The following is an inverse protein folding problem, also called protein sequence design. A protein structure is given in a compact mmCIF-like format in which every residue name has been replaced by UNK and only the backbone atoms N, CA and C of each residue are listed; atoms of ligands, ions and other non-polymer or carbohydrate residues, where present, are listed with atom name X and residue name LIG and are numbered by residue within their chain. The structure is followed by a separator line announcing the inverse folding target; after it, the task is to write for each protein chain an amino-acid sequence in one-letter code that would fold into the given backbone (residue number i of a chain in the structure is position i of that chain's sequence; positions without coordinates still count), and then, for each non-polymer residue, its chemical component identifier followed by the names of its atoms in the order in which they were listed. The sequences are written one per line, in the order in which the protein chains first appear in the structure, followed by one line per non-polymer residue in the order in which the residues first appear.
data_IF_218759058147
#
_entry.id   IF_218759058147
#
_cell.length_a   1.000
_cell.length_b   1.000
_cell.length_c   1.000
_cell.angle_alpha   90.00
_cell.angle_beta   90.00
_cell.angle_gamma   90.00
#
_symmetry.space_group_name_H-M   'P 1'
#
loop_
_entity.id
_entity.type
_entity.pdbx_description
1 polymer ?
#
# COMPACT_ATOMS: atom_id res chain seq x y z
N UNK A 1 -12.57 -6.35 -27.35
CA UNK A 1 -10.73 -6.24 -26.40
C UNK A 1 -10.26 -7.47 -26.38
N UNK A 2 -9.41 -7.92 -26.55
CA UNK A 2 -8.93 -9.74 -26.69
C UNK A 2 -8.31 -9.35 -24.80
N UNK A 3 -8.84 -10.59 -24.41
CA UNK A 3 -7.66 -10.80 -22.50
C UNK A 3 -6.25 -10.49 -22.91
N UNK A 4 -6.01 -10.04 -22.02
CA UNK A 4 -4.21 -10.20 -22.12
C UNK A 4 -3.63 -11.45 -21.93
N UNK A 5 -2.69 -11.80 -23.03
CA UNK A 5 -2.02 -12.87 -23.22
C UNK A 5 -0.92 -13.51 -22.01
N UNK A 6 -0.35 -12.38 -21.40
CA UNK A 6 1.04 -12.22 -20.98
C UNK A 6 0.62 -11.54 -19.90
N UNK A 7 1.60 -11.64 -18.51
CA UNK A 7 1.47 -10.62 -17.28
C UNK A 7 1.78 -9.53 -17.77
N UNK A 8 2.79 -8.86 -18.72
CA UNK A 8 3.13 -7.61 -19.19
C UNK A 8 2.15 -6.53 -19.56
N UNK A 9 1.02 -7.36 -20.78
CA UNK A 9 -0.15 -6.94 -21.39
C UNK A 9 -1.32 -6.58 -20.39
N UNK A 10 -1.34 -7.44 -19.10
CA UNK A 10 -2.28 -7.72 -18.52
C UNK A 10 -2.66 -6.28 -17.24
N UNK A 11 -0.94 -6.41 -16.54
CA UNK A 11 -0.10 -4.96 -15.92
C UNK A 11 -0.50 -3.82 -16.73
N UNK A 12 -0.14 -3.75 -18.68
CA UNK A 12 -0.54 -2.28 -18.84
C UNK A 12 -1.87 -2.39 -19.03
N UNK A 13 -2.44 -3.11 -19.23
CA UNK A 13 -4.22 -3.11 -19.39
C UNK A 13 -4.68 -2.21 -17.63
N UNK A 14 -4.17 -3.19 -16.95
CA UNK A 14 -4.47 -2.66 -15.31
C UNK A 14 -4.34 -1.41 -15.04
N UNK A 15 -3.36 -0.81 -15.68
CA UNK A 15 -2.94 0.54 -16.00
C UNK A 15 -3.46 1.88 -16.61
N UNK A 16 -3.55 1.42 -17.48
CA UNK A 16 -4.23 1.83 -18.55
C UNK A 16 -5.71 2.28 -18.20
N UNK A 17 -6.39 1.06 -17.67
CA UNK A 17 -7.95 1.38 -17.01
C UNK A 17 -8.30 1.85 -15.40
N UNK A 18 -6.74 2.35 -14.69
CA UNK A 18 -6.42 3.09 -13.51
C UNK A 18 -6.42 3.99 -13.97
N UNK A 19 -5.64 4.83 -14.54
CA UNK A 19 -5.23 5.75 -15.22
C UNK A 19 -6.24 6.41 -16.20
N UNK A 20 -7.37 5.60 -16.90
CA UNK A 20 -8.31 5.95 -17.16
C UNK A 20 -9.51 6.76 -15.97
N UNK A 21 -9.82 5.98 -15.32
CA UNK A 21 -10.43 6.08 -13.90
C UNK A 21 -10.48 6.80 -13.06
N UNK A 22 -8.91 7.49 -12.70
CA UNK A 22 -8.73 8.51 -12.07
C UNK A 22 -8.87 9.49 -12.87
N UNK A 23 -8.30 9.68 -14.49
CA UNK A 23 -8.59 10.88 -15.23
C UNK A 23 -10.08 11.35 -15.27
N UNK A 24 -10.91 10.35 -15.55
CA UNK A 24 -12.23 10.18 -15.51
C UNK A 24 -12.99 11.56 -14.85
N UNK A 25 -12.71 10.65 -13.34
CA UNK A 25 -12.96 11.19 -11.85
C UNK A 25 -13.23 12.36 -11.90
N UNK A 26 -11.65 12.60 -12.01
CA UNK A 26 -11.28 14.34 -11.48
C UNK A 26 -11.68 15.21 -12.35
N UNK A 27 -12.14 14.85 -13.54
CA UNK A 27 -12.43 15.65 -14.94
C UNK A 27 -14.24 16.01 -14.46
N UNK A 28 -14.48 15.13 -14.16
CA UNK A 28 -16.19 14.84 -14.14
C UNK A 28 -16.26 15.73 -12.25
N UNK A 29 -15.37 16.01 -11.49
CA UNK A 29 -14.87 16.20 -10.16
C UNK A 29 -15.09 18.14 -10.33
N UNK A 30 -14.23 18.57 -11.78
CA UNK A 30 -13.57 19.66 -11.75
C UNK A 30 -14.79 20.54 -12.68
N UNK A 31 -15.71 19.64 -13.82
CA UNK A 31 -16.80 20.29 -14.53
C UNK A 31 -17.85 20.24 -13.15
N UNK A 32 -18.15 19.50 -12.00
CA UNK A 32 -18.99 19.61 -10.93
C UNK A 32 -18.88 21.18 -10.25
N UNK A 33 -17.55 21.27 -9.72
CA UNK A 33 -17.00 22.28 -9.74
C UNK A 33 -16.98 24.08 -10.18
N UNK A 34 -17.06 23.95 -11.95
CA UNK A 34 -17.27 24.82 -12.72
C UNK A 34 -18.56 25.45 -13.05
N UNK A 35 -19.50 24.01 -13.49
CA UNK A 35 -20.65 24.10 -13.85
C UNK A 35 -21.67 23.76 -12.77
N UNK A 36 -21.44 23.09 -12.02
CA UNK A 36 -22.46 22.54 -11.13
C UNK A 36 -23.18 20.74 -11.71
N UNK A 37 -22.81 20.74 -12.90
CA UNK A 37 -23.28 19.45 -13.59
C UNK A 37 -22.78 18.09 -13.25
N UNK A 38 -24.08 17.29 -12.34
CA UNK A 38 -23.07 15.97 -11.90
C UNK A 38 -22.81 14.95 -13.19
N UNK A 39 -21.90 14.17 -12.39
CA UNK A 39 -21.85 12.63 -13.61
C UNK A 39 -23.03 12.11 -14.10
N UNK A 40 -23.11 11.38 -15.09
CA UNK A 40 -24.48 10.61 -14.95
C UNK A 40 -24.20 8.75 -15.09
N UNK A 41 -25.19 8.36 -14.87
CA UNK A 41 -24.90 6.62 -14.66
C UNK A 41 -23.80 6.57 -15.24
N UNK A 42 -23.57 6.59 -16.51
CA UNK A 42 -23.07 6.47 -17.63
C UNK A 42 -21.37 6.75 -17.55
N UNK A 43 -21.20 8.20 -17.00
CA UNK A 43 -19.87 8.60 -16.93
C UNK A 43 -19.41 7.91 -15.02
N UNK A 44 -20.50 7.13 -13.98
CA UNK A 44 -19.84 6.37 -12.73
C UNK A 44 -19.43 5.63 -13.36
N UNK A 45 -19.91 4.87 -14.28
CA UNK A 45 -19.18 3.19 -14.77
C UNK A 45 -17.37 3.49 -15.07
N UNK A 46 -16.90 4.66 -15.61
CA UNK A 46 -15.51 4.91 -15.90
C UNK A 46 -15.26 5.45 -14.60
N UNK A 47 -15.48 5.92 -13.71
CA UNK A 47 -14.66 5.97 -12.17
C UNK A 47 -14.18 4.34 -11.48
N UNK A 48 -14.52 3.19 -12.25
CA UNK A 48 -14.42 1.97 -11.47
C UNK A 48 -12.88 1.61 -11.22
N UNK A 49 -12.55 0.90 -10.28
CA UNK A 49 -11.10 0.33 -10.15
C UNK A 49 -11.27 -0.79 -11.23
N UNK A 50 -9.97 -1.13 -11.96
CA UNK A 50 -10.31 -2.35 -12.81
C UNK A 50 -10.14 -3.73 -12.15
N UNK A 51 -10.45 -4.42 -12.76
CA UNK A 51 -10.26 -6.11 -12.13
C UNK A 51 -9.68 -6.90 -12.48
N UNK A 52 -8.66 -7.55 -12.14
CA UNK A 52 -7.72 -8.18 -12.56
C UNK A 52 -8.29 -9.91 -11.74
N UNK A 53 -8.32 -10.47 -13.33
CA UNK A 53 -8.69 -12.42 -12.91
C UNK A 53 -7.96 -13.01 -13.31
N UNK A 54 -7.65 -14.57 -12.41
CA UNK A 54 -6.69 -15.36 -12.92
C UNK A 54 -7.61 -16.86 -13.08
N UNK A 55 -7.34 -17.56 -14.30
CA UNK A 55 -8.19 -18.70 -14.61
C UNK A 55 -7.52 -19.86 -14.47
N UNK A 56 -7.83 -20.87 -13.07
CA UNK A 56 -7.01 -22.18 -12.98
C UNK A 56 -7.26 -23.14 -14.02
N UNK A 57 -7.61 -23.85 -15.06
CA UNK A 57 -7.89 -24.62 -15.63
C UNK A 57 -7.91 -26.36 -15.15
N UNK A 58 -9.67 -27.15 -14.93
CA UNK A 58 -9.21 -28.43 -14.46
C UNK A 58 -8.11 -29.13 -15.21
N UNK A 59 -7.95 -29.02 -16.08
CA UNK A 59 -7.00 -29.79 -16.79
C UNK A 59 -5.44 -29.51 -16.76
N UNK A 60 -5.53 -28.50 -16.42
CA UNK A 60 -3.96 -27.71 -16.11
C UNK A 60 -2.73 -27.88 -15.44
N UNK A 61 -1.58 -28.07 -15.54
CA UNK A 61 -0.77 -28.63 -15.18
C UNK A 61 -0.71 -28.60 -13.12
N UNK A 62 -1.15 -29.48 -12.20
CA UNK A 62 -0.77 -29.05 -10.91
C UNK A 62 0.51 -29.40 -10.34
N UNK A 63 1.69 -28.90 -9.99
CA UNK A 63 3.02 -28.58 -9.75
C UNK A 63 3.04 -28.67 -8.26
N UNK A 64 4.14 -29.63 -7.70
CA UNK A 64 4.31 -29.29 -6.01
C UNK A 64 5.75 -28.72 -5.79
N UNK A 65 5.19 -26.96 -5.70
CA UNK A 65 6.31 -26.39 -5.84
C UNK A 65 6.83 -26.12 -3.85
N UNK A 66 7.86 -26.12 -4.00
CA UNK A 66 8.42 -25.50 -2.66
C UNK A 66 8.26 -24.37 -1.88
N UNK A 67 7.69 -23.22 -2.84
CA UNK A 67 7.73 -21.91 -2.34
C UNK A 67 6.61 -21.44 -1.52
N UNK A 68 6.55 -20.53 -1.08
CA UNK A 68 5.64 -20.28 -0.23
C UNK A 68 3.95 -19.41 -0.75
N UNK A 69 4.58 -19.09 -1.33
CA UNK A 69 3.29 -17.97 -2.65
C UNK A 69 3.29 -18.35 -3.67
N UNK A 70 2.39 -17.95 -4.24
CA UNK A 70 2.49 -17.69 -5.84
C UNK A 70 1.90 -19.22 -6.41
N UNK A 71 1.04 -19.07 -5.68
CA UNK A 71 0.08 -20.98 -6.03
C UNK A 71 -1.34 -20.82 -5.81
N UNK A 72 -1.81 -22.07 -6.45
CA UNK A 72 -3.20 -22.32 -7.04
C UNK A 72 -3.32 -23.29 -6.33
N UNK A 73 -4.87 -23.59 -5.48
CA UNK A 73 -5.10 -24.77 -4.88
C UNK A 73 -5.69 -25.53 -5.44
N UNK A 74 -6.95 -24.87 -6.53
CA UNK A 74 -8.16 -25.56 -6.61
C UNK A 74 -8.05 -24.66 -8.28
N UNK A 75 -8.50 -25.44 -9.03
CA UNK A 75 -9.33 -25.23 -10.37
C UNK A 75 -10.37 -24.41 -10.35
N UNK A 76 -10.43 -23.09 -11.04
CA UNK A 76 -11.20 -22.29 -11.45
C UNK A 76 -10.89 -20.78 -11.95
N UNK A 77 -11.60 -19.52 -10.98
CA UNK A 77 -11.38 -18.42 -11.43
C UNK A 77 -10.86 -17.82 -9.85
N UNK A 78 -10.39 -16.73 -9.94
CA UNK A 78 -9.72 -16.14 -9.11
C UNK A 78 -9.77 -14.85 -9.54
N UNK A 79 -10.43 -14.09 -8.64
CA UNK A 79 -10.39 -12.21 -9.12
C UNK A 79 -9.89 -11.19 -7.72
N UNK A 80 -9.91 -10.04 -8.17
CA UNK A 80 -9.69 -8.94 -7.27
C UNK A 80 -9.59 -7.65 -8.06
N UNK A 81 -9.94 -6.78 -7.29
CA UNK A 81 -9.96 -5.04 -7.78
C UNK A 81 -8.58 -4.44 -7.48
N UNK A 82 -7.84 -4.08 -8.55
CA UNK A 82 -6.48 -3.04 -8.22
C UNK A 82 -6.49 -2.32 -8.06
N UNK A 83 -5.77 -1.36 -7.88
CA UNK A 83 -5.54 0.37 -7.33
C UNK A 83 -3.94 0.34 -7.52
N UNK A 84 -3.30 1.57 -8.39
CA UNK A 84 -2.15 2.03 -7.94
C UNK A 84 -1.33 0.66 -8.77
N UNK A 85 -1.80 0.10 -9.97
CA UNK A 85 -1.03 -0.77 -10.78
C UNK A 85 0.32 -0.33 -11.43
N UNK A 86 0.50 0.85 -11.50
CA UNK A 86 2.26 1.53 -11.73
C UNK A 86 3.11 1.29 -10.48
N UNK A 87 2.63 1.44 -9.04
CA UNK A 87 3.60 1.48 -8.02
C UNK A 87 3.72 -0.22 -7.67
N UNK A 88 2.81 -0.47 -7.99
CA UNK A 88 2.50 -2.52 -7.57
C UNK A 88 3.05 -3.51 -8.98
N UNK A 89 3.50 -2.85 -10.10
CA UNK A 89 3.89 -3.32 -11.28
C UNK A 89 5.26 -4.22 -10.60
N UNK A 90 6.13 -4.36 -10.46
CA UNK A 90 7.17 -5.23 -10.03
C UNK A 90 6.92 -6.63 -9.39
N UNK A 91 5.54 -6.30 -8.27
CA UNK A 91 4.77 -7.40 -7.93
C UNK A 91 4.18 -8.21 -8.34
N UNK A 92 3.15 -7.69 -9.08
CA UNK A 92 1.78 -7.52 -9.81
C UNK A 92 3.07 -8.51 -11.33
N UNK A 93 3.95 -7.89 -11.76
CA UNK A 93 4.71 -8.83 -12.50
C UNK A 93 5.05 -9.85 -11.81
N UNK A 94 5.64 -10.28 -11.01
CA UNK A 94 6.35 -10.92 -10.39
C UNK A 94 5.76 -12.54 -10.09
N UNK A 95 4.30 -11.79 -9.49
CA UNK A 95 3.09 -13.04 -8.90
C UNK A 95 2.21 -13.38 -10.09
N UNK A 96 2.24 -12.67 -11.41
CA UNK A 96 1.55 -13.69 -12.37
C UNK A 96 2.38 -14.74 -13.52
N UNK A 97 3.47 -14.16 -13.08
CA UNK A 97 4.45 -14.32 -13.73
C UNK A 97 4.53 -16.20 -13.49
N UNK A 98 4.83 -15.97 -11.82
CA UNK A 98 4.59 -17.11 -11.35
C UNK A 98 3.53 -18.48 -11.32
N UNK A 99 2.29 -17.74 -11.86
CA UNK A 99 1.35 -18.33 -12.13
C UNK A 99 0.68 -18.51 -13.15
N UNK A 100 1.64 -17.66 -14.06
CA UNK A 100 1.37 -18.52 -15.81
C UNK A 100 2.34 -19.37 -15.87
N UNK A 101 3.69 -19.46 -15.76
CA UNK A 101 4.75 -20.19 -15.93
C UNK A 101 3.98 -21.61 -14.94
N UNK A 102 4.03 -21.75 -13.91
CA UNK A 102 4.00 -23.20 -13.60
C UNK A 102 2.23 -23.54 -13.55
N UNK A 103 1.71 -22.92 -13.49
CA UNK A 103 -0.22 -23.59 -13.51
C UNK A 103 -0.69 -23.10 -14.96
N UNK A 104 -0.28 -22.94 -16.01
CA UNK A 104 -0.60 -22.34 -17.14
C UNK A 104 -1.48 -21.63 -17.12
N UNK A 105 -2.11 -20.76 -16.18
CA UNK A 105 -2.99 -19.67 -15.85
C UNK A 105 -3.45 -19.05 -16.66
N UNK A 106 -4.99 -18.92 -17.40
CA UNK A 106 -5.03 -17.51 -18.14
C UNK A 106 -5.84 -16.54 -17.49
N UNK A 107 -4.88 -15.34 -18.06
CA UNK A 107 -5.49 -13.85 -17.33
C UNK A 107 -6.19 -12.83 -18.03
N UNK A 108 -7.46 -12.52 -17.69
CA UNK A 108 -8.25 -11.07 -18.05
C UNK A 108 -8.36 -10.00 -17.17
N UNK A 109 -8.31 -9.13 -17.80
CA UNK A 109 -8.37 -7.67 -16.80
C UNK A 109 -9.58 -6.72 -17.64
N UNK A 110 -10.93 -6.66 -17.22
CA UNK A 110 -12.02 -5.54 -16.82
C UNK A 110 -11.98 -4.62 -16.09
N UNK A 111 -13.50 -4.22 -15.98
CA UNK A 111 -13.62 -3.16 -15.44
C UNK A 111 -14.19 -3.34 -14.60
N UNK A 112 -14.11 -3.14 -13.18
CA UNK A 112 -14.82 -3.97 -11.81
C UNK A 112 -16.13 -2.78 -11.42
N UNK A 113 -16.68 -3.67 -10.20
CA UNK A 113 -17.84 -3.21 -9.99
C UNK A 113 -17.73 -1.98 -8.74
N UNK A 114 -16.65 -1.65 -8.60
CA UNK A 114 -16.05 -0.80 -7.35
C UNK A 114 -15.40 0.32 -7.99
N UNK A 115 -16.35 1.40 -7.65
CA UNK A 115 -16.15 3.11 -7.94
C UNK A 115 -15.14 3.40 -6.76
N UNK A 116 -13.65 4.18 -7.60
CA UNK A 116 -13.04 5.18 -6.87
C UNK A 116 -13.27 6.04 -5.78
N UNK A 117 -13.47 6.26 -4.60
CA UNK A 117 -13.52 7.30 -3.72
C UNK A 117 -13.16 8.68 -4.45
N UNK A 118 -13.83 9.71 -4.52
CA UNK A 118 -13.47 11.21 -4.56
C UNK A 118 -11.79 11.34 -4.13
N UNK A 119 -12.17 10.87 -3.05
CA UNK A 119 -11.16 11.49 -1.74
C UNK A 119 -9.76 11.06 -2.13
N UNK A 120 -9.64 9.88 -2.62
CA UNK A 120 -8.48 9.09 -3.33
C UNK A 120 -7.66 10.05 -4.11
N UNK A 121 -8.10 10.33 -5.02
CA UNK A 121 -7.68 11.18 -6.46
C UNK A 121 -7.51 12.91 -6.27
N UNK A 122 -8.12 13.04 -4.99
CA UNK A 122 -7.88 14.36 -4.42
C UNK A 122 -6.60 15.15 -4.59
N UNK A 123 -5.45 14.58 -4.09
CA UNK A 123 -4.29 14.87 -3.99
C UNK A 123 -3.60 14.73 -5.24
N UNK A 124 -3.87 13.09 -5.91
CA UNK A 124 -3.68 13.35 -7.90
C UNK A 124 -3.31 15.08 -8.71
N UNK A 125 -4.89 15.22 -7.90
CA UNK A 125 -5.15 17.03 -8.35
C UNK A 125 -4.96 18.08 -8.31
N UNK A 126 -4.30 18.12 -7.33
CA UNK A 126 -4.34 19.40 -6.51
C UNK A 126 -4.98 19.96 -5.45
N UNK A 127 -4.65 20.15 -4.99
CA UNK A 127 -6.38 20.82 -3.43
C UNK A 127 -6.87 21.81 -4.14
N UNK A 128 -6.11 22.83 -4.74
CA UNK A 128 -7.09 23.85 -5.60
C UNK A 128 -8.35 23.73 -6.50
N UNK A 129 -8.00 22.49 -6.96
CA UNK A 129 -9.24 22.38 -7.86
C UNK A 129 -10.86 22.07 -7.13
N UNK A 130 -10.20 21.76 -5.32
CA UNK A 130 -11.58 21.09 -4.40
C UNK A 130 -11.83 21.94 -3.50
N UNK A 131 -11.48 23.24 -3.72
CA UNK A 131 -11.46 24.44 -2.42
C UNK A 131 -13.63 24.99 -2.60
N UNK A 132 -13.81 25.05 -3.35
CA UNK A 132 -14.95 25.95 -3.91
C UNK A 132 -16.26 24.87 -3.91
N UNK A 133 -15.78 23.46 -3.30
CA UNK A 133 -17.55 22.87 -3.62
C UNK A 133 -17.40 22.08 -2.38
N UNK A 134 -18.80 22.11 -1.61
CA UNK A 134 -18.75 21.74 0.05
C UNK A 134 -18.64 20.61 -0.29
N UNK A 135 -18.05 19.83 0.66
CA UNK A 135 -17.73 17.93 0.77
C UNK A 135 -18.91 17.25 0.86
N UNK A 136 -20.13 17.80 1.79
CA UNK A 136 -21.56 17.27 1.45
C UNK A 136 -21.88 17.15 -0.11
N UNK A 137 -22.23 18.08 -0.71
CA UNK A 137 -21.88 18.17 -2.58
C UNK A 137 -21.60 16.36 -3.17
N UNK A 138 -20.20 16.66 -2.67
CA UNK A 138 -19.03 15.96 -3.60
C UNK A 138 -19.65 14.34 -2.53
N UNK A 139 -20.06 14.56 -1.31
CA UNK A 139 -20.50 13.15 -1.12
C UNK A 139 -21.54 12.63 -1.62
N UNK A 140 -22.34 13.10 -1.77
CA UNK A 140 -23.73 13.24 -2.36
C UNK A 140 -23.76 12.80 -3.89
N UNK A 141 -22.77 13.54 -4.57
CA UNK A 141 -23.14 13.12 -6.33
C UNK A 141 -21.69 12.06 -6.83
N UNK A 142 -20.19 11.53 -6.15
CA UNK A 142 -19.51 11.54 -6.25
C UNK A 142 -19.52 10.11 -5.16
N UNK A 143 -18.52 8.84 -5.91
CA UNK A 143 -18.54 7.60 -4.69
C UNK A 143 -17.20 7.96 -3.67
N UNK A 144 -17.93 7.63 -2.68
CA UNK A 144 -17.36 8.19 -1.04
C UNK A 144 -16.92 6.71 -0.30
N UNK A 145 -15.85 6.92 -0.14
CA UNK A 145 -15.68 6.18 1.06
C UNK A 145 -16.48 5.36 1.92
N UNK A 146 -16.69 3.77 1.51
CA UNK A 146 -17.79 3.09 1.91
C UNK A 146 -17.35 2.52 3.05
N UNK A 147 -16.86 2.64 4.53
CA UNK A 147 -16.41 1.69 5.76
C UNK A 147 -17.27 0.03 5.20
N UNK A 148 -18.09 -0.47 4.79
CA UNK A 148 -18.98 -1.69 4.83
C UNK A 148 -17.70 -2.18 3.98
N UNK A 149 -17.55 -1.48 2.75
CA UNK A 149 -16.37 -1.88 1.15
C UNK A 149 -15.39 -2.14 2.25
N UNK A 150 -14.96 -1.57 3.08
CA UNK A 150 -13.29 -2.23 3.12
C UNK A 150 -13.25 -2.96 4.23
N UNK A 151 -12.80 -4.34 3.44
CA UNK A 151 -13.19 -5.57 4.35
C UNK A 151 -11.32 -6.21 4.44
N UNK A 152 -11.06 -7.15 5.96
CA UNK A 152 -10.38 -7.39 5.88
C UNK A 152 -10.70 -9.46 6.06
N UNK A 153 -11.90 -9.57 5.25
CA UNK A 153 -12.14 -10.82 5.23
C UNK A 153 -11.79 -12.01 4.64
N UNK A 154 -10.17 -11.87 3.56
CA UNK A 154 -9.53 -12.73 3.02
C UNK A 154 -8.82 -12.85 4.35
N UNK A 155 -8.32 -12.11 4.51
CA UNK A 155 -6.95 -12.11 6.17
C UNK A 155 -7.52 -12.52 6.93
N UNK A 156 -8.87 -12.18 7.86
CA UNK A 156 -9.28 -12.97 8.52
C UNK A 156 -9.59 -14.37 8.43
N UNK A 157 -9.50 -14.74 7.52
CA UNK A 157 -10.01 -16.75 6.48
C UNK A 157 -11.59 -16.22 6.71
N UNK A 158 -12.47 -15.80 6.09
CA UNK A 158 -13.88 -15.61 6.28
C UNK A 158 -14.13 -15.62 4.82
N UNK A 159 -14.92 -16.79 4.75
CA UNK A 159 -15.51 -16.85 3.46
C UNK A 159 -16.19 -15.81 2.76
N UNK A 160 -15.53 -15.50 1.58
CA UNK A 160 -16.22 -14.43 0.70
C UNK A 160 -17.38 -15.24 -0.34
N UNK A 161 -18.22 -14.42 -0.21
CA UNK A 161 -19.60 -14.56 -0.97
C UNK A 161 -19.70 -13.89 -2.18
N UNK A 162 -19.12 -14.21 -3.50
CA UNK A 162 -19.45 -13.39 -4.80
C UNK A 162 -19.76 -14.08 -5.36
N UNK A 163 -21.13 -13.32 -6.02
CA UNK A 163 -22.21 -13.44 -6.90
C UNK A 163 -21.75 -14.38 -8.17
N UNK A 164 -20.46 -13.65 -8.77
CA UNK A 164 -19.41 -14.81 -9.69
C UNK A 164 -18.69 -15.62 -9.55
N UNK A 165 -18.78 -16.05 -7.98
CA UNK A 165 -18.49 -17.32 -7.15
C UNK A 165 -16.62 -17.29 -8.02
N UNK A 166 -16.20 -16.24 -8.12
CA UNK A 166 -14.61 -16.04 -7.84
C UNK A 166 -14.08 -16.18 -6.67
N UNK A 167 -12.75 -16.89 -6.72
CA UNK A 167 -12.47 -16.48 -5.23
C UNK A 167 -11.36 -15.69 -5.17
N UNK A 168 -11.00 -14.94 -3.84
CA UNK A 168 -10.34 -13.71 -3.77
C UNK A 168 -8.56 -14.33 -4.43
N UNK A 169 -7.87 -13.40 -5.10
CA UNK A 169 -6.69 -13.57 -5.61
C UNK A 169 -5.46 -13.00 -5.29
N UNK A 170 -6.40 -11.86 -4.03
CA UNK A 170 -5.75 -11.32 -3.39
C UNK A 170 -5.84 -11.10 -1.92
N UNK A 171 -4.87 -11.14 -0.77
CA UNK A 171 -5.48 -10.76 0.54
C UNK A 171 -6.16 -9.05 0.71
N UNK A 172 -5.97 -7.99 -0.17
CA UNK A 172 -6.46 -7.16 -0.39
C UNK A 172 -7.35 -6.48 -1.64
N UNK A 173 -8.22 -6.23 -1.97
CA UNK A 173 -8.92 -5.26 -2.64
C UNK A 173 -8.29 -3.71 -3.07
N UNK A 174 -8.96 -3.48 -3.70
CA UNK A 174 -8.72 -1.74 -4.26
C UNK A 174 -9.13 -1.01 -3.44
N UNK A 175 -9.71 -1.02 -3.03
CA UNK A 175 -10.39 0.51 -1.75
C UNK A 175 -10.33 -0.28 -0.09
N UNK A 176 -9.79 -1.44 -0.03
CA UNK A 176 -8.72 -1.54 1.16
C UNK A 176 -7.85 -1.01 1.03
N UNK A 177 -6.87 -0.98 0.19
CA UNK A 177 -5.71 -0.99 -0.51
C UNK A 177 -5.30 0.70 -0.19
N UNK A 178 -6.37 1.16 -1.04
CA UNK A 178 -6.12 2.66 -0.95
C UNK A 178 -6.64 3.59 0.34
N UNK A 179 -7.68 2.96 0.83
CA UNK A 179 -7.55 3.21 2.52
C UNK A 179 -6.68 3.46 3.06
N UNK A 180 -6.25 1.83 3.36
CA UNK A 180 -4.72 1.72 4.10
C UNK A 180 -3.67 3.09 3.40
N UNK A 181 -3.69 3.17 2.07
CA UNK A 181 -2.40 4.48 1.77
C UNK A 181 -2.80 5.75 1.98
N UNK A 182 -3.96 6.08 2.31
CA UNK A 182 -3.92 7.25 3.17
C UNK A 182 -3.70 7.28 4.39
N UNK A 183 -4.05 6.36 4.87
CA UNK A 183 -3.95 6.04 6.44
C UNK A 183 -2.46 6.23 6.63
N UNK A 184 -1.68 5.74 5.88
CA UNK A 184 -0.05 5.41 6.40
C UNK A 184 0.34 6.86 5.69
N UNK A 185 -0.24 7.72 4.77
CA UNK A 185 0.08 9.10 5.19
C UNK A 185 -0.10 9.77 6.40
N UNK A 186 -1.24 10.06 6.58
CA UNK A 186 -1.65 10.65 8.02
C UNK A 186 -0.86 10.13 9.31
N UNK A 187 -0.60 8.85 9.72
CA UNK A 187 -0.23 8.31 10.37
C UNK A 187 1.11 9.09 10.58
N UNK A 188 1.74 8.59 9.74
CA UNK A 188 3.58 8.90 9.27
C UNK A 188 3.84 10.00 9.07
N UNK A 189 3.02 10.92 8.50
CA UNK A 189 3.63 11.77 7.73
C UNK A 189 4.64 11.89 6.54
N UNK A 190 4.80 10.24 5.84
CA UNK A 190 5.71 10.02 4.62
C UNK A 190 4.90 9.83 3.90
N UNK A 191 5.30 9.85 2.70
CA UNK A 191 4.97 9.19 1.55
C UNK A 191 4.84 7.57 1.61
N UNK A 192 3.72 7.14 1.49
CA UNK A 192 3.14 5.74 1.50
C UNK A 192 4.26 5.27 0.10
N UNK A 193 4.41 5.73 -0.54
CA UNK A 193 5.11 5.26 -1.90
C UNK A 193 7.15 5.06 -1.62
N UNK A 194 6.93 6.02 -0.10
CA UNK A 194 8.87 5.53 0.12
C UNK A 194 8.78 4.59 0.70
N UNK A 195 8.07 3.48 1.39
CA UNK A 195 8.07 2.57 2.26
C UNK A 195 8.63 1.59 1.83
N UNK A 196 9.62 1.15 2.46
CA UNK A 196 10.48 -0.05 2.18
C UNK A 196 10.08 -0.89 2.42
N UNK A 197 10.73 -2.72 1.41
CA UNK A 197 10.47 -3.93 2.41
C UNK A 197 10.37 -4.35 3.71
N UNK A 198 12.10 -3.54 3.79
CA UNK A 198 11.97 -4.44 5.44
C UNK A 198 12.13 -3.36 6.30
N UNK A 199 11.04 -3.25 7.64
CA UNK A 199 10.66 -2.56 8.62
C UNK A 199 11.15 -3.01 9.72
N UNK A 200 11.49 -1.44 10.25
CA UNK A 200 11.37 -1.79 11.67
C UNK A 200 10.40 -1.10 12.70
N UNK A 201 10.09 -1.24 13.70
CA UNK A 201 9.06 -0.70 14.41
C UNK A 201 9.97 -0.45 15.76
N UNK A 202 9.74 0.50 16.28
CA UNK A 202 10.39 0.90 17.12
C UNK A 202 9.25 2.39 18.10
N UNK A 203 9.12 1.87 19.77
CA UNK A 203 8.61 2.41 20.85
C UNK A 203 9.19 3.61 21.98
N UNK A 204 10.65 3.94 21.39
CA UNK A 204 11.06 4.91 21.64
C UNK A 204 12.40 5.58 21.42
N UNK A 205 11.73 7.08 20.96
CA UNK A 205 12.49 8.35 20.19
C UNK A 205 13.92 7.96 19.95
N UNK A 206 14.88 7.63 21.02
CA UNK A 206 16.08 7.51 21.04
C UNK A 206 16.51 6.71 19.53
N UNK A 207 15.57 5.54 19.16
CA UNK A 207 16.05 4.87 18.23
C UNK A 207 15.96 5.57 16.91
N UNK A 208 14.97 6.52 16.69
CA UNK A 208 14.73 7.08 15.69
C UNK A 208 15.69 8.64 15.31
N UNK A 209 16.64 9.01 16.57
CA UNK A 209 17.75 10.33 16.45
C UNK A 209 18.58 8.98 15.84
N UNK A 210 19.17 7.74 16.35
CA UNK A 210 20.15 7.49 15.91
C UNK A 210 20.19 6.27 14.73
N UNK A 211 18.73 6.30 14.14
CA UNK A 211 18.11 5.82 12.58
C UNK A 211 18.97 6.60 11.92
N UNK A 212 18.09 8.08 12.04
CA UNK A 212 18.46 9.36 11.53
C UNK A 212 19.85 9.63 11.19
N UNK A 213 20.72 9.74 12.13
CA UNK A 213 21.94 10.22 11.84
C UNK A 213 22.52 8.90 10.97
N UNK A 214 22.66 7.35 10.97
CA UNK A 214 22.25 6.38 10.67
C UNK A 214 22.39 6.40 9.17
N UNK A 215 21.35 7.05 8.77
CA UNK A 215 20.49 6.94 7.21
C UNK A 215 20.95 8.06 6.40
N UNK A 216 20.90 9.13 7.43
CA UNK A 216 21.83 10.48 6.99
C UNK A 216 23.26 10.23 6.10
N UNK A 217 23.90 9.74 7.02
CA UNK A 217 25.31 8.98 6.54
C UNK A 217 25.46 8.19 5.46
N UNK A 218 24.49 7.52 5.64
CA UNK A 218 24.21 6.21 4.53
C UNK A 218 23.87 6.80 3.49
N UNK A 219 23.29 8.18 3.43
CA UNK A 219 23.15 8.55 2.06
C UNK A 219 23.97 9.44 1.59
N UNK A 220 24.66 10.34 2.47
CA UNK A 220 26.15 11.13 2.07
C UNK A 220 26.73 10.48 1.69
N UNK A 221 27.26 8.97 2.54
CA UNK A 221 28.73 8.00 1.48
C UNK A 221 28.08 7.05 0.94
N UNK A 222 27.02 7.10 0.46
CA UNK A 222 25.99 5.52 -0.14
C UNK A 222 26.12 5.76 -2.19
N UNK A 223 25.37 4.71 -2.87
CA UNK A 223 25.43 5.18 -4.01
C UNK A 223 24.57 5.75 -4.53
N UNK A 224 24.78 6.56 -5.86
CA UNK A 224 23.14 7.42 -6.38
C UNK A 224 22.10 7.15 -6.00
N UNK A 225 21.09 7.82 -5.53
CA UNK A 225 19.70 7.56 -5.93
C UNK A 225 19.38 6.72 -4.57
N UNK A 226 20.50 6.88 -3.37
CA UNK A 226 19.62 6.58 -1.98
C UNK A 226 19.25 8.14 -1.31
N UNK A 227 18.22 8.13 -1.11
CA UNK A 227 17.30 8.89 -0.18
C UNK A 227 16.82 8.58 1.22
N UNK A 228 16.60 9.56 2.02
CA UNK A 228 16.21 9.62 3.01
C UNK A 228 15.06 10.05 3.07
N UNK A 229 13.51 9.65 3.06
CA UNK A 229 12.15 10.41 3.30
C UNK A 229 12.19 10.36 4.49
N UNK A 230 11.86 11.69 5.38
CA UNK A 230 11.08 11.89 6.72
C UNK A 230 9.43 12.35 6.47
N UNK A 231 8.73 12.60 8.20
CA UNK A 231 7.95 13.27 8.27
C UNK A 231 7.60 14.66 7.61
N UNK A 232 6.77 15.01 6.85
CA UNK A 232 6.53 16.49 6.84
C UNK A 232 6.75 16.32 5.08
N UNK A 233 7.49 15.17 4.67
CA UNK A 233 7.88 16.05 3.26
C UNK A 233 9.16 16.12 2.66
N UNK A 234 9.85 15.91 4.17
CA UNK A 234 11.81 16.21 3.74
C UNK A 234 12.12 15.23 3.26
N UNK A 235 12.64 15.30 2.34
CA UNK A 235 13.31 14.19 1.45
C UNK A 235 15.09 15.35 1.69
N UNK A 236 15.74 14.38 1.93
CA UNK A 236 17.03 14.17 2.16
C UNK A 236 17.96 13.39 1.42
N UNK A 237 18.92 13.97 0.19
CA UNK A 237 19.73 13.13 -0.79
C UNK A 237 21.22 13.19 -1.12
N UNK A 238 21.95 12.76 -1.70
CA UNK A 238 23.64 12.63 -1.30
C UNK A 238 24.00 14.42 -2.13
N UNK A 239 24.54 14.97 -1.53
CA UNK A 239 25.32 16.32 -1.29
C UNK A 239 23.91 17.31 -0.44
N UNK A 240 23.35 17.32 -0.03
CA UNK A 240 22.19 18.14 1.08
C UNK A 240 23.38 18.83 1.70
N UNK A 241 23.58 19.94 1.97
CA UNK A 241 24.29 20.09 3.26
C UNK A 241 22.96 19.81 4.61
N UNK A 242 23.83 19.76 5.70
CA UNK A 242 23.14 19.51 7.23
C UNK A 242 22.04 18.48 6.85
N UNK A 243 22.50 17.21 6.20
CA UNK A 243 21.48 16.54 5.97
C UNK A 243 21.02 15.91 7.16
N UNK A 244 22.04 15.88 8.32
CA UNK A 244 21.68 15.30 9.78
C UNK A 244 20.38 16.26 10.61
N UNK A 245 20.54 17.53 10.51
CA UNK A 245 20.00 18.51 11.06
C UNK A 245 18.67 19.12 10.60
N UNK A 246 18.23 18.35 9.25
CA UNK A 246 17.26 18.83 8.57
C UNK A 246 16.47 17.66 8.85
N UNK A 247 16.82 16.50 8.62
CA UNK A 247 16.18 15.17 9.05
C UNK A 247 15.26 15.60 10.66
N UNK A 248 16.35 15.64 12.09
CA UNK A 248 16.42 15.67 12.76
C UNK A 248 15.23 17.04 13.48
N UNK A 249 15.14 18.19 12.25
CA UNK A 249 14.34 18.99 12.09
C UNK A 249 12.62 18.42 11.73
N UNK A 250 12.74 17.15 11.18
CA UNK A 250 11.44 16.93 10.24
C UNK A 250 10.24 17.33 11.12
N UNK A 251 8.87 18.10 11.17
CA UNK A 251 8.10 18.23 11.83
C UNK A 251 7.18 16.84 12.48
N UNK A 252 7.81 16.16 12.86
CA UNK A 252 7.43 14.64 13.37
C UNK A 252 6.13 14.49 14.58
N UNK A 253 6.26 15.80 15.27
CA UNK A 253 5.35 15.54 16.33
C UNK A 253 3.27 16.36 15.96
N UNK A 254 3.39 16.06 14.65
CA UNK A 254 1.70 16.36 14.22
C UNK A 254 1.38 14.70 14.04
N UNK A 255 2.32 14.11 13.93
CA UNK A 255 2.27 12.49 13.08
C UNK A 255 2.06 11.55 14.08
N UNK A 256 1.03 10.78 14.51
CA UNK A 256 0.52 10.10 15.75
C UNK A 256 2.12 8.84 15.83
N UNK A 257 2.53 8.05 14.51
CA UNK A 257 3.65 7.01 14.04
C UNK A 257 4.18 7.59 13.21
N UNK A 258 5.36 8.36 13.52
CA UNK A 258 6.17 8.93 12.46
C UNK A 258 7.07 7.81 11.84
N UNK A 259 7.27 8.24 10.56
CA UNK A 259 7.89 7.18 9.56
C UNK A 259 9.02 7.28 8.76
N UNK A 260 10.48 7.14 8.50
CA UNK A 260 11.17 7.36 8.12
C UNK A 260 11.89 6.45 7.05
N UNK A 261 12.18 6.71 6.02
CA UNK A 261 12.74 5.62 4.75
C UNK A 261 13.68 6.00 4.44
N UNK A 262 15.24 5.31 4.65
CA UNK A 262 16.35 5.09 4.04
C UNK A 262 15.55 4.55 2.44
N UNK A 263 15.65 4.89 0.99
CA UNK A 263 14.92 4.70 0.27
C UNK A 263 16.02 4.48 -0.54
N UNK A 264 16.33 3.22 -1.58
CA UNK A 264 17.26 2.83 -2.60
C UNK A 264 16.57 2.88 -3.86
N UNK A 265 17.33 2.83 -5.05
CA UNK A 265 17.03 2.75 -6.30
C UNK A 265 16.24 1.27 -6.87
N UNK A 266 16.69 0.28 -6.00
CA UNK A 266 16.01 -1.07 -6.24
C UNK A 266 14.61 -0.84 -4.85
N UNK A 267 14.47 -0.39 -4.40
CA UNK A 267 13.09 -0.50 -3.34
C UNK A 267 14.13 -1.41 -2.20
N UNK A 268 15.29 -1.90 -1.82
CA UNK A 268 15.67 -2.91 -0.79
C UNK A 268 16.04 -1.79 0.42
N UNK A 269 15.47 -0.61 0.97
CA UNK A 269 16.18 -0.02 1.72
C UNK A 269 15.25 -0.70 2.90
N UNK A 270 15.67 0.17 3.88
CA UNK A 270 14.92 0.10 5.39
C UNK A 270 14.22 1.59 5.60
N UNK A 271 12.73 0.79 6.13
CA UNK A 271 11.68 1.80 7.08
C UNK A 271 11.83 1.81 8.06
N UNK A 272 11.76 2.78 8.97
CA UNK A 272 11.66 2.64 10.92
C UNK A 272 10.29 3.13 11.12
N UNK A 273 9.75 3.06 11.68
CA UNK A 273 8.43 3.13 12.19
C UNK A 273 8.18 3.80 13.70
N UNK A 274 8.11 4.48 14.03
CA UNK A 274 7.56 4.94 15.66
C UNK A 274 6.72 4.78 15.93
N UNK A 275 6.31 3.73 16.40
CA UNK A 275 4.54 3.27 16.90
C UNK A 275 4.17 3.76 18.29
N UNK A 276 5.42 4.42 18.97
CA UNK A 276 4.81 4.82 20.12
C UNK A 276 4.90 3.41 21.37
N UNK A 277 3.79 3.69 21.88
CA UNK A 277 3.58 2.68 23.01
C UNK A 277 1.78 2.07 23.06
N UNK A 278 1.56 1.19 22.62
CA UNK A 278 0.01 0.46 23.12
C UNK A 278 -0.24 -0.68 21.56
N UNK A 279 -0.97 -1.56 22.43
CA UNK A 279 -1.42 -2.41 21.45
C UNK A 279 -2.69 -1.73 20.31
N UNK A 280 -2.89 -0.75 20.49
CA UNK A 280 -3.82 -0.28 19.78
C UNK A 280 -3.42 0.37 18.34
N UNK A 281 -1.66 0.73 18.60
CA UNK A 281 -1.23 1.85 17.32
C UNK A 281 -0.43 0.55 16.88
N UNK A 282 0.09 -0.78 17.47
CA UNK A 282 0.77 -1.18 16.83
C UNK A 282 -0.40 -2.11 15.61
N UNK A 283 -1.49 -2.63 16.03
CA UNK A 283 -2.57 -2.95 15.30
C UNK A 283 -3.04 -2.38 14.10
N UNK A 284 -3.31 -0.53 14.66
CA UNK A 284 -3.72 0.38 13.72
C UNK A 284 -2.30 0.08 12.32
N UNK A 285 -1.17 0.51 12.71
CA UNK A 285 -0.08 0.66 11.76
C UNK A 285 0.50 -0.52 10.83
N UNK A 286 -0.11 -1.78 11.53
CA UNK A 286 0.19 -3.49 10.93
C UNK A 286 -1.08 -3.65 9.58
N UNK A 287 -2.22 -3.28 9.86
CA UNK A 287 -3.38 -3.00 9.50
C UNK A 287 -3.22 -2.19 8.33
N UNK A 288 -2.44 -1.21 8.15
CA UNK A 288 -2.37 -0.60 7.04
C UNK A 288 -1.03 -0.72 6.21
N UNK A 289 0.29 -1.18 6.77
CA UNK A 289 1.35 -1.39 6.17
C UNK A 289 1.34 -2.94 5.51
N UNK A 290 0.33 -3.60 5.85
CA UNK A 290 0.37 -5.19 5.21
C UNK A 290 -0.05 -5.14 3.90
N UNK A 291 -0.77 -4.12 3.07
CA UNK A 291 -1.21 -3.85 1.87
C UNK A 291 0.05 -3.44 0.72
N UNK A 292 0.72 -3.36 1.27
CA UNK A 292 2.33 -2.49 0.70
C UNK A 292 3.23 -4.12 0.79
N UNK A 293 3.30 -4.96 1.20
CA UNK A 293 3.46 -6.82 1.39
C UNK A 293 4.98 -6.55 1.46
N UNK A 294 5.34 -5.65 2.49
CA UNK A 294 6.92 -6.11 2.89
C UNK A 294 6.83 -7.33 3.30
N UNK A 295 8.82 -7.22 3.33
CA UNK A 295 9.13 -8.71 3.38
C UNK A 295 9.47 -8.99 4.59
N UNK A 296 9.61 -8.30 5.77
CA UNK A 296 9.88 -8.51 6.90
C UNK A 296 9.57 -7.02 7.78
N UNK A 297 9.03 -7.61 9.23
CA UNK A 297 8.71 -6.22 9.93
C UNK A 297 9.51 -6.64 11.16
N UNK A 298 10.23 -5.75 11.96
CA UNK A 298 11.16 -6.25 13.68
C UNK A 298 10.80 -5.17 14.38
N UNK A 299 9.80 -5.91 15.89
CA UNK A 299 10.01 -5.06 16.18
C UNK A 299 11.37 -4.94 17.16
N UNK A 300 11.64 -3.36 17.13
CA UNK A 300 13.49 -2.92 18.74
C UNK A 300 12.76 -2.17 19.31
N UNK A 301 12.24 -2.33 20.36
CA UNK A 301 12.27 -1.17 21.12
C UNK A 301 12.64 -1.90 22.54
N UNK A 302 12.25 -0.97 24.04
CA UNK A 302 12.48 -1.60 25.39
C UNK A 302 11.58 -2.33 25.69
N UNK A 303 11.90 -3.17 26.92
CA UNK A 303 11.26 -3.89 27.32
C UNK A 303 11.52 -3.99 29.00
N UNK A 304 10.54 -4.74 29.84
CA UNK A 304 10.66 -4.95 31.15
C UNK A 304 11.18 -6.16 31.47
N UNK A 305 12.68 -6.21 32.13
CA UNK A 305 12.91 -7.75 32.77
C UNK A 305 12.59 -7.97 33.70
N UNK A 306 12.12 -9.44 33.60
CA UNK A 306 11.24 -10.35 34.76
C UNK A 306 12.09 -11.11 35.41
N UNK A 307 13.25 -11.67 34.72
CA UNK A 307 14.57 -12.22 35.77
C UNK A 307 15.44 -11.52 36.67
N UNK A 308 15.23 -12.38 37.88
CA UNK A 308 16.59 -11.96 38.54
C UNK A 308 18.02 -11.97 37.99
N UNK A 309 18.51 -12.51 37.17
CA UNK A 309 19.49 -12.36 36.29
C UNK A 309 19.95 -11.26 35.18
N UNK A 310 18.84 -10.94 34.73
CA UNK A 310 18.79 -10.01 33.78
C UNK A 310 19.17 -8.57 33.91
N UNK A 311 19.78 -8.24 33.29
CA UNK A 311 20.16 -6.36 33.26
C UNK A 311 19.93 -5.42 32.67
N UNK A 312 19.91 -4.18 32.67
CA UNK A 312 19.63 -3.07 31.77
C UNK A 312 20.54 -3.08 30.49
N UNK A 313 20.18 -3.24 29.29
CA UNK A 313 21.16 -3.65 28.49
C UNK A 313 21.03 -5.25 27.74
N UNK A 314 20.27 -6.02 28.45
CA UNK A 314 20.64 -7.49 28.20
C UNK A 314 19.54 -7.62 26.90
N UNK A 315 19.65 -7.89 25.59
CA UNK A 315 18.47 -8.40 25.25
C UNK A 315 17.46 -9.67 25.38
N UNK A 316 16.23 -9.44 24.77
CA UNK A 316 15.56 -10.43 24.77
C UNK A 316 15.26 -11.21 23.19
N UNK A 317 15.59 -11.90 22.78
CA UNK A 317 14.68 -12.63 21.52
C UNK A 317 13.23 -13.65 22.34
N UNK A 318 12.01 -12.76 21.31
CA UNK A 318 10.99 -13.33 22.07
C UNK A 318 10.73 -15.11 21.31
N UNK A 319 10.20 -15.54 21.34
CA UNK A 319 10.23 -16.91 21.26
C UNK A 319 8.80 -17.43 21.24
N UNK A 320 7.68 -16.79 22.33
CA UNK A 320 6.76 -17.22 22.17
C UNK A 320 5.96 -15.59 22.95
N UNK A 321 4.60 -15.25 22.60
CA UNK A 321 3.96 -14.37 23.39
C UNK A 321 3.09 -15.00 24.26
N UNK A 322 2.57 -14.07 25.50
CA UNK A 322 1.48 -14.21 26.27
C UNK A 322 0.84 -12.76 25.94
N UNK A 323 -0.21 -13.20 24.95
CA UNK A 323 -1.32 -12.25 24.33
C UNK A 323 -2.48 -11.73 25.34
#
# INVERSE_FOLDING_TARGET
MEDPKTPAEAVDRLEFLHNRAVTALIAAIRRYAEEGVPPSADERILFRYPELRVTYLPNAPSPRLPRAYGQLTWPGEYAVSITQPGYFRPYLLEQLQLLVDDYGAELSVRVSENEIPYSFVLDAAGAAAFENVPAEELARYFPSPRLTQVGDAVVDGLRIERLDRARPLALFDAPRTDYSLKRLEHYTGAPWSDVQPWILFTNYQRYVDEFVRWAAAGVANGPKGWALSCPGGVRIEAGDKDAESKAQAAPWRKYQMPAYHLTTPDNDGVTLINIGVGPSNAKTITDHLAVLRPHCWLMIGHCGGLRHTQRIGDYVLAHAYLR
#
